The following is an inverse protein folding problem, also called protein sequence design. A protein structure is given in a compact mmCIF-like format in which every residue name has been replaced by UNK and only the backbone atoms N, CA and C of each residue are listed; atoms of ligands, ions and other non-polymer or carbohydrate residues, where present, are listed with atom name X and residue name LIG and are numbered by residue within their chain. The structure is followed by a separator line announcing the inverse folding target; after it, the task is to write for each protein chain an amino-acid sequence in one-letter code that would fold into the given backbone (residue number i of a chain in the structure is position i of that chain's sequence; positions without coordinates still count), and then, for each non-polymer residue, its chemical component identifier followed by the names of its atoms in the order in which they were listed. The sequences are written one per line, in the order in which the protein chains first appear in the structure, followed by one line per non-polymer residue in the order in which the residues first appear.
data_IF_034790798417
#
_entry.id   IF_034790798417
#
_cell.length_a   1.000
_cell.length_b   1.000
_cell.length_c   1.000
_cell.angle_alpha   90.00
_cell.angle_beta   90.00
_cell.angle_gamma   90.00
#
_symmetry.space_group_name_H-M   'P 1'
#
loop_
_entity.id
_entity.type
_entity.pdbx_description
1 polymer ?
#
# COMPACT_ATOMS: atom_id res chain seq x y z
N UNK A 1 -20.23 -8.70 -0.62
CA UNK A 1 -19.55 -7.58 -0.61
C UNK A 1 -19.78 -7.39 0.44
N UNK A 2 -18.97 -5.98 0.95
CA UNK A 2 -19.17 -5.40 2.48
C UNK A 2 -19.75 -4.58 2.23
N UNK A 3 -21.23 -4.08 2.90
CA UNK A 3 -21.57 -3.30 3.38
C UNK A 3 -21.53 -1.63 3.38
N UNK A 4 -20.46 -1.94 4.60
CA UNK A 4 -19.81 -0.87 4.74
C UNK A 4 -19.19 -0.32 4.55
N UNK A 5 -18.10 -1.33 3.53
CA UNK A 5 -16.90 -0.35 2.68
C UNK A 5 -17.10 -0.76 0.97
N UNK A 6 -18.09 -0.99 0.46
CA UNK A 6 -18.66 -1.28 -0.61
C UNK A 6 -17.47 -2.13 -1.21
N UNK A 7 -16.83 -2.76 -0.62
CA UNK A 7 -15.99 -3.22 -1.36
C UNK A 7 -14.19 -3.00 -1.34
N UNK A 8 -14.40 -1.89 -1.17
CA UNK A 8 -12.71 -0.86 -0.95
C UNK A 8 -11.93 -1.23 -0.21
N UNK A 9 -12.54 -1.32 1.50
CA UNK A 9 -11.85 -2.00 2.48
C UNK A 9 -11.86 -0.56 3.47
N UNK A 10 -12.06 0.44 2.61
CA UNK A 10 -12.63 1.87 3.35
C UNK A 10 -13.64 2.21 3.83
N UNK A 11 -13.93 2.37 5.13
CA UNK A 11 -15.06 2.89 5.48
C UNK A 11 -15.03 4.57 5.51
N UNK A 12 -16.03 5.25 4.74
CA UNK A 12 -15.95 7.31 5.03
C UNK A 12 -17.38 7.24 5.37
N UNK A 13 -17.33 8.28 6.64
CA UNK A 13 -18.58 8.59 7.25
C UNK A 13 -18.21 9.82 7.57
N UNK A 14 -19.52 10.49 7.19
CA UNK A 14 -19.84 12.26 7.22
C UNK A 14 -19.87 12.36 8.67
N UNK A 15 -19.18 13.19 9.53
CA UNK A 15 -19.63 13.75 11.20
C UNK A 15 -19.70 14.98 11.23
N UNK A 16 -19.21 15.87 10.13
CA UNK A 16 -19.94 16.88 10.03
C UNK A 16 -20.21 17.79 8.14
N UNK A 17 -20.95 18.55 7.98
CA UNK A 17 -20.78 18.75 6.40
C UNK A 17 -19.71 19.31 5.85
N UNK A 18 -19.17 18.01 5.09
CA UNK A 18 -17.85 18.62 4.31
C UNK A 18 -16.86 18.14 5.13
N UNK A 19 -17.01 17.33 6.55
CA UNK A 19 -15.99 16.68 7.34
C UNK A 19 -16.11 15.08 7.12
N UNK A 20 -15.28 14.57 6.63
CA UNK A 20 -15.27 12.69 6.03
C UNK A 20 -14.14 12.01 6.97
N UNK A 21 -14.56 11.39 7.87
CA UNK A 21 -14.02 10.23 8.23
C UNK A 21 -13.97 9.15 7.65
N UNK A 22 -12.56 8.72 7.47
CA UNK A 22 -12.04 7.58 7.09
C UNK A 22 -11.17 6.76 7.54
N UNK A 23 -12.15 5.62 7.58
CA UNK A 23 -11.33 4.19 8.42
C UNK A 23 -11.17 3.04 7.97
N UNK A 24 -10.10 2.21 8.00
CA UNK A 24 -10.70 0.84 7.83
C UNK A 24 -11.16 0.34 7.92
N UNK A 25 -11.70 -0.96 6.95
CA UNK A 25 -12.89 -1.84 7.65
C UNK A 25 -12.21 -3.50 7.85
N UNK A 26 -13.20 -3.67 8.94
CA UNK A 26 -12.34 -5.16 9.33
C UNK A 26 -13.19 -5.94 8.76
N UNK A 27 -13.59 -6.06 7.72
CA UNK A 27 -14.33 -7.33 7.07
C UNK A 27 -13.58 -8.21 6.60
N UNK A 28 -13.47 -9.46 6.39
CA UNK A 28 -12.95 -10.57 5.72
C UNK A 28 -11.80 -10.70 4.59
N UNK A 29 -13.10 -9.52 3.58
CA UNK A 29 -12.43 -9.62 2.33
C UNK A 29 -10.80 -7.97 2.36
N UNK A 30 -11.61 -7.17 3.05
CA UNK A 30 -10.30 -6.15 3.45
C UNK A 30 -9.30 -6.95 4.53
N UNK A 31 -9.35 -7.63 5.17
CA UNK A 31 -8.19 -8.20 5.52
C UNK A 31 -7.29 -9.35 4.89
N UNK A 32 -7.71 -10.01 4.05
CA UNK A 32 -7.38 -10.48 2.90
C UNK A 32 -6.59 -9.30 2.10
N UNK A 33 -7.20 -8.32 1.83
CA UNK A 33 -6.54 -7.38 1.28
C UNK A 33 -5.26 -6.48 1.46
N UNK A 34 -5.79 -6.40 2.90
CA UNK A 34 -4.09 -5.82 3.73
C UNK A 34 -2.90 -7.04 3.72
N UNK A 35 -3.16 -7.96 3.95
CA UNK A 35 -2.39 -8.98 4.11
C UNK A 35 -1.67 -9.02 2.34
N UNK A 36 -2.64 -8.93 1.15
CA UNK A 36 -1.81 -9.03 -0.17
C UNK A 36 -0.89 -8.21 -0.55
N UNK A 37 -1.56 -6.90 0.25
CA UNK A 37 -0.70 -5.48 -0.37
C UNK A 37 0.48 -5.77 1.01
N UNK A 38 0.82 -6.23 2.15
CA UNK A 38 1.80 -6.02 2.89
C UNK A 38 2.72 -6.68 1.84
N UNK A 39 2.06 -7.89 1.56
CA UNK A 39 2.97 -9.00 0.63
C UNK A 39 3.69 -8.33 -0.26
N UNK A 40 2.82 -7.48 -1.09
CA UNK A 40 3.36 -6.48 -2.27
C UNK A 40 4.08 -5.53 -2.15
N UNK A 41 4.21 -5.07 -0.70
CA UNK A 41 4.94 -3.61 -0.18
C UNK A 41 6.54 -4.41 0.26
N UNK A 42 6.54 -5.56 1.24
CA UNK A 42 8.14 -6.14 1.25
C UNK A 42 8.66 -6.91 0.06
N UNK A 43 7.67 -7.15 -0.93
CA UNK A 43 8.52 -7.57 -2.37
C UNK A 43 8.91 -5.93 -2.98
N UNK A 44 8.48 -5.34 -2.95
CA UNK A 44 8.37 -3.78 -3.58
C UNK A 44 9.88 -3.57 -2.91
N UNK A 45 9.58 -3.70 -1.49
CA UNK A 45 11.08 -2.97 -0.78
C UNK A 45 12.38 -3.85 -1.41
N UNK A 46 12.40 -5.06 -0.86
CA UNK A 46 13.41 -6.07 -2.04
C UNK A 46 13.67 -5.53 -3.28
N UNK A 47 13.05 -5.23 -3.96
CA UNK A 47 13.24 -4.70 -5.53
C UNK A 47 13.73 -3.41 -5.73
N UNK A 48 13.49 -3.05 -4.88
CA UNK A 48 14.09 -1.29 -4.71
C UNK A 48 15.16 -1.26 -4.33
N UNK A 49 15.73 -1.90 -3.25
CA UNK A 49 16.88 -2.00 -2.68
C UNK A 49 17.46 -2.47 -3.73
N UNK A 50 17.43 -3.63 -4.55
CA UNK A 50 18.47 -4.06 -5.27
C UNK A 50 19.02 -2.87 -6.54
N UNK A 51 17.67 -2.31 -6.81
CA UNK A 51 17.63 -0.93 -7.94
C UNK A 51 18.59 -0.46 -7.65
N UNK A 52 18.79 0.36 -6.06
CA UNK A 52 19.58 1.14 -5.60
C UNK A 52 21.04 0.78 -5.84
N UNK A 53 21.26 -0.48 -4.97
CA UNK A 53 22.72 -0.92 -5.35
C UNK A 53 23.19 -1.05 -7.48
N UNK A 54 22.44 -1.26 -7.84
CA UNK A 54 22.23 -1.13 -9.07
C UNK A 54 23.26 0.04 -10.08
N UNK A 55 22.21 1.10 -9.50
CA UNK A 55 22.85 2.48 -9.62
C UNK A 55 23.40 2.70 -9.09
N UNK A 56 24.36 2.61 -8.29
CA UNK A 56 25.39 2.86 -7.37
C UNK A 56 26.61 2.19 -8.21
N UNK A 57 26.83 0.84 -8.93
CA UNK A 57 27.40 0.12 -9.23
C UNK A 57 27.67 0.76 -11.25
N UNK A 58 26.54 1.39 -11.59
CA UNK A 58 26.66 2.09 -12.54
C UNK A 58 27.24 3.26 -12.28
N UNK A 59 27.06 4.02 -11.39
CA UNK A 59 28.20 5.48 -11.28
C UNK A 59 29.19 5.01 -10.49
N UNK A 60 29.96 4.32 -10.01
CA UNK A 60 31.04 3.61 -9.65
C UNK A 60 31.47 3.40 -10.99
N UNK A 61 31.20 2.42 -12.05
CA UNK A 61 31.88 1.90 -13.80
C UNK A 61 32.10 2.97 -14.49
N UNK A 62 30.88 4.20 -14.12
CA UNK A 62 31.42 5.06 -15.27
C UNK A 62 32.46 6.59 -14.84
N UNK A 63 33.04 6.22 -13.56
CA UNK A 63 34.12 7.11 -12.75
C UNK A 63 35.24 6.25 -13.00
N UNK A 64 35.66 4.94 -13.55
CA UNK A 64 36.81 4.23 -13.41
C UNK A 64 37.28 4.34 -15.24
#
# INVERSE_FOLDING_TARGET
MCTLCNGTGIIRKETYPGVIEKNGCNCEVAKQQQEENDKRWEAWLIKFESMKQDLERKKQQKAS
#
